data_IF_666566891481
#
_entry.id   IF_666566891481
#
_cell.length_a   1.000
_cell.length_b   1.000
_cell.length_c   1.000
_cell.angle_alpha   90.00
_cell.angle_beta   90.00
_cell.angle_gamma   90.00
#
_symmetry.space_group_name_H-M   'P 1'
#
loop_
_entity.id
_entity.type
_entity.pdbx_description
1 polymer ?
#
# COMPACT_ATOMS: atom_id res chain seq x y z
N UNK A 1 -9.50 -24.83 1.65
CA UNK A 1 -8.87 -23.68 2.18
C UNK A 1 -7.96 -23.96 3.25
N UNK A 2 -7.01 -24.26 3.20
CA UNK A 2 -5.48 -24.18 4.14
C UNK A 2 -6.01 -22.56 4.99
N UNK A 3 -5.86 -22.86 6.41
CA UNK A 3 -5.49 -22.02 7.50
C UNK A 3 -4.04 -21.81 7.31
N UNK A 4 -3.33 -20.25 7.07
CA UNK A 4 -2.31 -19.98 7.21
C UNK A 4 -2.46 -19.44 8.80
N UNK A 5 -2.48 -20.49 9.51
CA UNK A 5 -2.18 -19.97 11.10
C UNK A 5 -0.53 -20.01 11.40
N UNK A 6 0.35 -19.10 11.12
CA UNK A 6 1.56 -18.70 12.04
C UNK A 6 1.43 -18.57 13.13
N UNK A 7 1.98 -18.97 14.10
CA UNK A 7 2.21 -19.25 15.64
C UNK A 7 3.41 -18.58 15.51
N UNK A 8 3.95 -17.65 16.46
CA UNK A 8 5.16 -17.43 17.22
C UNK A 8 5.82 -18.36 17.96
N UNK A 9 7.61 -18.47 18.36
CA UNK A 9 8.09 -19.37 19.09
C UNK A 9 7.03 -20.01 20.81
N UNK A 10 5.68 -18.87 20.68
CA UNK A 10 5.08 -18.72 22.15
C UNK A 10 3.70 -20.05 22.05
N UNK A 11 3.42 -20.02 20.65
CA UNK A 11 1.98 -20.34 19.87
C UNK A 11 1.30 -18.94 19.58
N UNK A 12 1.32 -17.70 20.06
CA UNK A 12 0.85 -16.79 19.82
C UNK A 12 0.54 -16.62 18.10
N UNK A 13 -0.77 -15.90 17.80
CA UNK A 13 -1.43 -16.10 16.98
C UNK A 13 -0.43 -14.89 15.85
N UNK A 14 0.55 -15.31 14.62
CA UNK A 14 1.09 -14.04 14.10
C UNK A 14 0.14 -13.38 13.18
N UNK A 15 -1.35 -14.06 12.90
CA UNK A 15 -2.17 -13.19 11.91
C UNK A 15 -2.79 -11.77 12.29
N UNK A 16 -2.72 -11.59 13.82
CA UNK A 16 -3.13 -10.50 14.33
C UNK A 16 -2.06 -9.37 14.31
N UNK A 17 -0.75 -9.78 14.39
CA UNK A 17 0.09 -8.68 13.89
C UNK A 17 0.70 -8.56 12.68
N UNK A 18 0.59 -9.22 12.08
CA UNK A 18 0.19 -9.05 10.30
C UNK A 18 -0.78 -7.94 9.92
N UNK A 19 -1.82 -7.92 10.56
CA UNK A 19 -3.41 -7.13 10.27
C UNK A 19 -3.28 -5.98 10.89
N UNK A 20 -2.11 -5.83 12.38
CA UNK A 20 -1.67 -4.73 12.96
C UNK A 20 -0.82 -3.65 11.99
N UNK A 21 0.40 -4.57 11.25
CA UNK A 21 1.40 -3.93 10.87
C UNK A 21 0.38 -3.11 9.48
N UNK A 22 -0.58 -3.76 8.97
CA UNK A 22 -1.08 -3.27 7.60
C UNK A 22 -1.88 -1.75 8.16
N UNK A 23 -2.89 -2.06 9.58
CA UNK A 23 -3.05 -1.25 9.74
C UNK A 23 -2.15 0.43 10.39
N UNK A 24 -1.18 -0.24 10.82
CA UNK A 24 -0.19 0.79 10.67
C UNK A 24 -0.07 1.73 9.60
N UNK A 25 0.64 0.92 8.31
CA UNK A 25 0.89 1.15 7.39
C UNK A 25 -0.34 2.45 7.14
N UNK A 26 -1.38 1.73 6.42
CA UNK A 26 -2.34 2.46 6.07
C UNK A 26 -2.46 3.78 6.56
N UNK A 27 -2.22 3.39 8.76
CA UNK A 27 -2.57 5.01 9.04
C UNK A 27 -1.15 6.05 8.71
N UNK A 28 -0.06 5.46 8.69
CA UNK A 28 0.61 6.33 8.03
C UNK A 28 1.10 7.00 6.90
N UNK A 29 0.04 6.14 6.23
CA UNK A 29 0.19 6.75 4.61
C UNK A 29 -0.78 7.82 4.62
N UNK A 30 -1.46 8.25 5.76
CA UNK A 30 -2.29 9.48 5.24
C UNK A 30 -1.18 10.34 5.82
N UNK A 31 -0.19 10.34 6.06
CA UNK A 31 1.05 11.69 6.11
C UNK A 31 1.64 11.62 4.84
N UNK A 32 1.66 10.99 4.14
CA UNK A 32 2.69 10.86 3.03
C UNK A 32 2.89 11.73 2.19
N UNK A 33 3.72 12.68 1.60
CA UNK A 33 4.04 13.50 0.78
C UNK A 33 4.43 13.83 -0.63
N UNK A 34 5.23 13.11 -0.60
CA UNK A 34 5.53 12.15 -1.68
C UNK A 34 5.67 10.56 -2.17
N UNK A 35 6.21 10.17 -3.68
CA UNK A 35 6.05 9.25 -3.84
C UNK A 35 7.51 8.52 -2.88
N UNK A 36 8.30 8.93 -2.17
CA UNK A 36 9.00 8.19 -1.19
C UNK A 36 9.09 8.27 -0.39
N UNK A 37 7.42 8.70 0.09
CA UNK A 37 7.21 8.30 1.48
C UNK A 37 6.68 7.43 1.25
N UNK A 38 5.42 7.11 0.35
CA UNK A 38 4.99 5.96 0.09
C UNK A 38 5.66 4.72 -0.22
N UNK A 39 6.60 4.76 -0.67
CA UNK A 39 7.85 3.98 -1.13
C UNK A 39 8.59 3.02 0.59
N UNK A 40 8.84 4.22 1.68
CA UNK A 40 9.31 3.41 2.61
C UNK A 40 8.48 2.97 3.13
N UNK A 41 7.32 3.64 3.62
CA UNK A 41 6.03 3.00 4.57
C UNK A 41 5.55 1.90 3.80
N UNK A 42 5.45 1.50 2.90
CA UNK A 42 4.97 0.38 2.37
C UNK A 42 6.37 -0.97 2.18
N UNK A 43 7.15 -0.23 1.98
CA UNK A 43 8.78 -1.09 1.99
C UNK A 43 8.28 -2.29 0.80
N UNK A 44 9.59 -3.54 1.02
CA UNK A 44 8.99 -4.44 0.60
C UNK A 44 9.70 -4.75 -1.11
N UNK A 45 9.53 -6.08 -1.19
CA UNK A 45 10.47 -7.17 -2.01
C UNK A 45 9.50 -7.60 -3.28
N UNK A 46 8.54 -6.63 -3.68
CA UNK A 46 8.11 -7.18 -4.91
C UNK A 46 8.53 -6.68 -6.59
N UNK A 47 8.08 -7.02 -7.20
CA UNK A 47 8.69 -6.53 -8.93
C UNK A 47 8.61 -4.89 -8.59
N UNK A 48 7.90 -3.82 -8.06
CA UNK A 48 7.42 -2.64 -7.40
C UNK A 48 8.75 -2.31 -6.94
N UNK A 49 8.72 -0.71 -6.79
CA UNK A 49 9.85 -0.17 -5.84
C UNK A 49 9.10 -0.42 -4.61
N UNK A 50 7.80 -0.41 -3.88
CA UNK A 50 7.24 -1.10 -2.87
C UNK A 50 5.55 -2.39 -2.83
N UNK A 51 5.55 -2.65 -1.89
CA UNK A 51 4.62 -3.84 -2.15
C UNK A 51 3.71 -3.28 -0.67
N UNK A 52 2.25 -3.58 -0.99
CA UNK A 52 0.95 -4.26 -0.06
C UNK A 52 0.47 -5.24 -0.27
N UNK A 53 0.93 -5.63 0.66
CA UNK A 53 0.38 -6.92 0.78
C UNK A 53 -1.46 -6.83 1.56
N UNK A 54 -2.00 -5.78 1.56
CA UNK A 54 -3.16 -5.60 2.92
C UNK A 54 -4.34 -5.66 1.75
N UNK A 55 -4.46 -6.22 0.99
CA UNK A 55 -5.61 -5.56 -0.22
C UNK A 55 -7.12 -6.65 0.24
N UNK A 56 -6.81 -8.01 0.97
CA UNK A 56 -8.16 -8.10 1.29
C UNK A 56 -8.38 -7.53 2.62
N UNK A 57 -8.34 -6.92 3.29
CA UNK A 57 -8.66 -5.93 4.39
C UNK A 57 -9.83 -4.95 4.02
N UNK A 58 -10.23 -4.06 5.17
CA UNK A 58 -11.12 -3.00 4.93
C UNK A 58 -10.78 -1.76 4.61
N UNK A 59 -8.92 -1.38 4.73
CA UNK A 59 -8.23 -0.19 4.79
C UNK A 59 -7.74 -0.37 2.82
N UNK A 60 -7.49 0.75 2.54
CA UNK A 60 -7.10 0.60 0.70
C UNK A 60 -5.90 2.04 0.84
N UNK A 61 -4.71 1.67 0.60
CA UNK A 61 -3.63 2.48 0.13
C UNK A 61 -4.11 3.70 -0.45
N UNK A 62 -5.46 3.45 -1.43
CA UNK A 62 -6.06 4.63 -2.24
C UNK A 62 -6.55 5.65 -1.02
N UNK A 63 -7.73 5.26 -0.32
CA UNK A 63 -8.50 5.70 0.58
C UNK A 63 -7.33 6.49 1.66
N UNK A 64 -5.88 6.00 2.14
CA UNK A 64 -5.30 6.45 2.95
C UNK A 64 -4.51 7.70 2.10
N UNK A 65 -4.33 7.14 0.99
CA UNK A 65 -3.45 8.54 0.22
C UNK A 65 -4.14 9.95 -0.14
N UNK A 66 -5.52 10.00 -0.44
CA UNK A 66 -6.72 10.55 -0.56
C UNK A 66 -6.86 11.57 1.00
N UNK A 67 -6.99 10.80 2.08
CA UNK A 67 -6.42 11.37 3.29
C UNK A 67 -5.37 11.97 3.46
N UNK A 68 -4.20 11.69 3.03
CA UNK A 68 -2.97 12.57 2.89
C UNK A 68 -3.47 13.81 1.45
N UNK A 69 -4.40 13.99 0.93
CA UNK A 69 -4.06 15.25 -0.16
C UNK A 69 -3.51 14.57 -1.28
N UNK A 70 -3.45 13.39 -1.77
CA UNK A 70 -2.82 13.07 -2.96
C UNK A 70 -4.15 12.81 -3.59
N UNK A 71 -4.43 12.77 -5.39
CA UNK A 71 -5.41 12.82 -6.24
C UNK A 71 -5.16 12.16 -7.08
N UNK A 72 -6.69 11.34 -7.62
CA UNK A 72 -6.44 10.29 -8.39
C UNK A 72 -6.40 10.70 -10.04
N UNK A 73 -5.46 10.49 -10.95
CA UNK A 73 -5.06 11.15 -11.85
C UNK A 73 -6.05 9.99 -13.27
N UNK A 74 -5.39 9.11 -12.52
CA UNK A 74 -6.32 7.72 -13.83
C UNK A 74 -6.52 6.41 -13.31
N UNK A 75 -7.74 5.76 -13.56
CA UNK A 75 -7.76 4.54 -13.14
C UNK A 75 -7.99 3.56 -14.59
N UNK A 76 -7.79 2.18 -14.24
CA UNK A 76 -8.26 1.56 -15.46
C UNK A 76 -9.75 0.59 -14.42
N UNK A 77 -8.81 0.40 -13.41
CA UNK A 77 -9.43 -0.75 -12.34
C UNK A 77 -9.27 -0.27 -10.90
N UNK A 78 -10.00 -1.15 -10.25
CA UNK A 78 -9.59 -1.30 -8.66
C UNK A 78 -7.95 -1.34 -8.29
N UNK A 79 -7.57 -2.54 -8.79
CA UNK A 79 -6.06 -2.43 -8.59
C UNK A 79 -5.08 -1.90 -9.68
N UNK A 80 -5.86 -1.27 -10.47
CA UNK A 80 -4.43 -0.68 -11.67
C UNK A 80 -4.92 0.97 -11.57
N UNK A 81 -4.30 1.54 -11.00
CA UNK A 81 -4.40 3.66 -11.06
C UNK A 81 -3.35 4.44 -10.85
N UNK A 82 -3.26 5.18 -11.06
CA UNK A 82 -2.01 6.28 -11.00
C UNK A 82 -2.62 7.59 -9.99
N UNK A 83 -1.80 8.22 -9.03
CA UNK A 83 -2.36 9.11 -8.00
C UNK A 83 -0.92 10.27 -8.36
N UNK A 84 -1.03 11.10 -7.77
CA UNK A 84 -0.24 12.55 -7.98
C UNK A 84 -0.25 12.96 -6.67
N UNK A 85 0.65 13.30 -6.24
CA UNK A 85 0.86 13.97 -4.29
C UNK A 85 1.07 15.12 -4.35
N UNK A 86 0.72 16.60 -3.45
CA UNK A 86 0.92 17.36 -3.50
C UNK A 86 1.92 18.18 -3.78
N UNK A 87 3.29 17.47 -4.34
CA UNK A 87 4.51 17.81 -4.34
C UNK A 87 4.91 17.15 -6.44
N UNK A 88 3.91 17.39 -6.59
CA UNK A 88 3.54 16.20 -8.44
C UNK A 88 4.45 15.38 -8.62
N UNK A 89 5.15 14.78 -7.13
CA UNK A 89 5.22 13.39 -7.88
C UNK A 89 4.45 12.44 -8.01
N UNK A 90 4.23 11.29 -8.60
CA UNK A 90 3.58 10.35 -8.60
C UNK A 90 3.69 8.98 -8.49
N UNK A 91 2.55 7.69 -8.03
CA UNK A 91 2.98 6.09 -8.11
C UNK A 91 1.82 5.73 -9.07
N UNK A 92 2.06 4.88 -9.54
CA UNK A 92 1.41 4.08 -10.51
C UNK A 92 1.23 2.42 -8.89
N UNK A 93 -0.17 2.03 -8.69
CA UNK A 93 -0.75 0.79 -7.88
C UNK A 93 -1.40 -0.24 -8.92
N UNK A 94 -0.17 -1.23 -9.17
CA UNK A 94 -0.42 -2.85 -9.85
C UNK A 94 -0.69 -3.87 -9.23
N UNK A 95 -2.10 -4.35 -8.45
CA UNK A 95 -2.22 -5.50 -7.88
C UNK A 95 -1.56 -5.56 -6.76
N UNK A 96 -0.90 -4.74 -5.85
CA UNK A 96 -0.68 -4.49 -4.54
C UNK A 96 0.87 -3.46 -4.85
N UNK A 97 1.73 -4.04 -5.81
CA UNK A 97 2.89 -3.57 -6.29
C UNK A 97 2.49 -1.67 -6.47
N UNK A 98 3.56 -1.12 -6.09
CA UNK A 98 3.78 0.42 -6.20
C UNK A 98 4.86 0.49 -6.96
N UNK A 99 4.61 1.34 -8.71
CA UNK A 99 5.94 1.82 -8.76
C UNK A 99 6.11 3.40 -8.71
N UNK A 100 7.12 4.07 -8.91
CA UNK A 100 7.29 5.56 -8.83
C UNK A 100 6.88 5.93 -10.72
N UNK A 101 6.29 6.86 -10.48
CA UNK A 101 6.23 7.93 -11.65
C UNK A 101 4.60 7.00 -12.12
N UNK A 102 4.10 7.72 -13.28
CA UNK A 102 3.08 6.88 -14.26
C UNK A 102 3.65 6.02 -15.41
N UNK A 103 2.99 4.84 -14.66
CA UNK A 103 3.75 3.68 -15.52
C UNK A 103 2.51 2.58 -16.15
N UNK A 104 1.62 3.61 -16.75
CA UNK A 104 0.50 3.04 -17.74
C UNK A 104 0.90 2.89 -19.42
N UNK A 105 1.85 2.58 -19.43
CA UNK A 105 2.96 1.64 -20.91
C UNK A 105 2.35 0.44 -21.23
#
# INVERSE_FOLDING_TARGET
>A
MRNYEMFDREGKIMWGAFWTLIEMQLKELQSAKNADDVIRILGGSGPGDAHFAGSGGDGTVRASLFAAGWELVWQEADYFWVMKAPDDSMITYIEGDIYRGDKRS
#
